data_IF_207084109973
#
_entry.id   IF_207084109973
#
_cell.length_a   1.000
_cell.length_b   1.000
_cell.length_c   1.000
_cell.angle_alpha   90.00
_cell.angle_beta   90.00
_cell.angle_gamma   90.00
#
_symmetry.space_group_name_H-M   'P 1'
#
loop_
_entity.id
_entity.type
_entity.pdbx_description
1 polymer ?
#
# COMPACT_ATOMS: atom_id res chain seq x y z
N UNK A 1 32.16 2.96 -2.88
CA UNK A 1 30.96 3.30 -2.23
C UNK A 1 29.53 2.74 -3.06
N UNK A 2 29.42 2.02 -2.02
CA UNK A 2 28.63 0.84 -2.41
C UNK A 2 27.09 1.67 -2.87
N UNK A 3 26.01 0.63 -3.40
CA UNK A 3 24.29 1.43 -3.86
C UNK A 3 23.76 1.31 -2.59
N UNK A 4 23.80 2.06 -1.70
CA UNK A 4 23.19 2.17 -0.58
C UNK A 4 22.01 2.74 -1.29
N UNK A 5 21.56 3.64 -2.28
CA UNK A 5 20.47 4.44 -2.63
C UNK A 5 19.98 3.34 -3.16
N UNK A 6 20.57 1.99 -4.10
CA UNK A 6 19.37 1.17 -4.21
C UNK A 6 18.68 0.75 -3.01
N UNK A 7 19.76 0.28 -2.20
CA UNK A 7 18.98 -0.26 -0.95
C UNK A 7 18.43 0.37 -0.25
N UNK A 8 18.06 1.77 -0.05
CA UNK A 8 17.19 2.26 0.60
C UNK A 8 15.82 2.10 -0.31
N UNK A 9 16.25 2.85 -1.51
CA UNK A 9 14.91 2.33 -2.49
C UNK A 9 14.23 0.98 -2.73
N UNK A 10 15.40 -0.07 -2.14
CA UNK A 10 14.28 -1.36 -2.01
C UNK A 10 14.02 -1.37 -0.70
N UNK A 11 14.37 -0.82 0.20
CA UNK A 11 13.48 -0.65 1.53
C UNK A 11 12.17 -0.07 1.11
N UNK A 12 12.28 0.78 0.90
CA UNK A 12 10.71 1.89 0.42
C UNK A 12 10.14 0.96 -0.84
N UNK A 13 10.20 0.71 -1.56
CA UNK A 13 9.58 -0.33 -2.11
C UNK A 13 8.72 -1.25 -1.49
N UNK A 14 9.49 -2.04 -0.76
CA UNK A 14 8.98 -3.21 0.28
C UNK A 14 8.28 -2.62 1.28
N UNK A 15 8.40 -1.76 1.39
CA UNK A 15 7.32 -1.31 2.67
C UNK A 15 6.32 -0.75 1.74
N UNK A 16 6.23 -0.01 0.68
CA UNK A 16 4.91 0.80 0.11
C UNK A 16 4.47 -0.62 -0.85
N UNK A 17 4.94 -1.38 -0.85
CA UNK A 17 4.13 -2.79 -1.55
C UNK A 17 3.28 -3.45 -0.31
N UNK A 18 4.13 -3.34 1.20
CA UNK A 18 3.77 -4.28 2.23
C UNK A 18 2.33 -3.70 2.73
N UNK A 19 2.18 -2.65 2.92
CA UNK A 19 1.37 -1.13 3.36
C UNK A 19 0.25 -1.02 1.97
N UNK A 20 0.47 -1.46 0.97
CA UNK A 20 -0.40 -1.44 -0.13
C UNK A 20 -1.30 -2.87 0.14
N UNK A 21 -0.39 -3.90 -0.20
CA UNK A 21 -1.11 -5.35 0.24
C UNK A 21 -2.04 -4.89 1.32
N UNK A 22 -1.54 -4.97 2.45
CA UNK A 22 -2.16 -5.23 3.98
C UNK A 22 -3.77 -3.74 4.01
N UNK A 23 -3.65 -3.11 3.35
CA UNK A 23 -4.80 -2.35 2.98
C UNK A 23 -5.85 -2.76 2.17
N UNK A 24 -5.40 -3.28 1.02
CA UNK A 24 -6.20 -4.06 0.05
C UNK A 24 -6.70 -4.76 0.77
N UNK A 25 -6.00 -6.05 1.96
CA UNK A 25 -6.86 -6.96 2.48
C UNK A 25 -7.66 -6.58 3.25
N UNK A 26 -7.77 -5.32 4.00
CA UNK A 26 -8.88 -4.58 4.72
C UNK A 26 -9.72 -4.26 4.24
N UNK A 27 -9.48 -4.03 3.14
CA UNK A 27 -10.88 -3.32 2.14
C UNK A 27 -11.50 -4.36 1.53
N UNK A 28 -10.86 -5.72 2.09
CA UNK A 28 -11.93 -6.98 1.80
C UNK A 28 -12.33 -8.28 2.73
N UNK A 29 -11.78 -7.59 3.97
CA UNK A 29 -12.00 -8.12 5.31
C UNK A 29 -12.90 -7.37 6.01
N UNK A 30 -12.59 -6.29 6.01
CA UNK A 30 -13.21 -5.11 7.30
C UNK A 30 -15.09 -5.12 7.07
N UNK A 31 -15.65 -5.89 8.24
CA UNK A 31 -16.87 -5.52 8.26
C UNK A 31 -16.78 -4.68 9.47
N UNK A 32 -17.54 -3.37 9.22
CA UNK A 32 -18.27 -2.47 10.28
C UNK A 32 -19.33 -2.91 10.52
N UNK A 33 -19.61 -2.38 12.12
CA UNK A 33 -21.15 -2.44 12.71
C UNK A 33 -22.30 -1.64 12.21
N UNK A 34 -21.85 -0.93 10.97
CA UNK A 34 -22.79 0.63 11.02
C UNK A 34 -22.86 -0.27 9.45
N UNK A 35 -23.77 -0.08 8.40
CA UNK A 35 -23.61 -0.12 6.84
C UNK A 35 -23.28 1.41 6.47
N UNK A 36 -23.32 2.25 7.09
CA UNK A 36 -23.21 4.20 6.68
C UNK A 36 -21.09 4.41 6.85
N UNK A 37 -20.96 3.39 7.67
CA UNK A 37 -19.31 3.57 7.71
C UNK A 37 -18.13 2.19 7.04
N UNK A 38 -19.54 1.33 6.61
CA UNK A 38 -18.83 0.35 5.34
C UNK A 38 -18.46 1.04 3.95
N UNK A 39 -19.12 1.84 2.95
CA UNK A 39 -18.71 2.20 2.08
C UNK A 39 -17.89 3.36 2.25
N UNK A 40 -17.39 4.02 3.31
CA UNK A 40 -16.44 5.03 3.84
C UNK A 40 -15.07 4.28 3.96
N UNK A 41 -15.21 3.00 4.48
CA UNK A 41 -13.93 2.61 4.88
C UNK A 41 -13.35 1.87 3.49
N UNK A 42 -14.41 1.27 2.95
CA UNK A 42 -13.81 0.55 1.72
C UNK A 42 -12.91 1.46 0.68
N UNK A 43 -13.51 2.60 0.31
CA UNK A 43 -13.71 3.70 -0.59
C UNK A 43 -11.79 3.84 -0.22
N UNK A 44 -11.26 4.17 1.24
CA UNK A 44 -10.50 4.67 1.87
C UNK A 44 -9.48 3.58 1.63
N UNK A 45 -9.67 2.50 2.44
CA UNK A 45 -8.55 1.40 2.71
C UNK A 45 -8.32 0.59 0.44
N UNK A 46 -9.15 1.16 -0.05
CA UNK A 46 -9.11 0.37 -1.51
C UNK A 46 -7.93 1.61 -1.96
N UNK A 47 -8.10 3.13 -1.93
CA UNK A 47 -7.47 3.72 -2.71
C UNK A 47 -6.24 3.95 -2.06
N UNK A 48 -5.87 3.77 -0.52
CA UNK A 48 -4.86 3.50 0.00
C UNK A 48 -4.01 2.41 -0.07
N UNK A 49 -4.76 1.26 -0.41
CA UNK A 49 -3.86 0.08 -1.01
C UNK A 49 -3.02 0.21 -2.56
N UNK A 50 -4.34 0.84 -3.20
CA UNK A 50 -3.69 1.21 -4.97
C UNK A 50 -2.34 1.90 -4.91
N UNK A 51 -2.93 2.95 -4.77
CA UNK A 51 -1.68 3.97 -4.01
C UNK A 51 -0.43 4.05 -3.54
N UNK A 52 -0.33 2.52 -2.63
CA UNK A 52 0.68 2.13 -2.10
C UNK A 52 1.35 0.83 -3.03
N UNK A 53 0.58 0.15 -3.72
CA UNK A 53 0.87 -0.36 -5.01
C UNK A 53 2.03 0.12 -6.23
N UNK A 54 1.13 1.71 -6.61
CA UNK A 54 1.64 2.58 -7.66
C UNK A 54 3.27 3.03 -7.26
N UNK A 55 3.04 3.22 -5.57
CA UNK A 55 3.85 4.03 -5.26
C UNK A 55 5.35 2.59 -5.40
N UNK A 56 5.29 1.49 -4.71
CA UNK A 56 5.56 0.40 -4.78
C UNK A 56 6.46 0.24 -5.98
N UNK A 57 5.80 0.27 -7.34
CA UNK A 57 6.15 0.27 -8.33
C UNK A 57 6.53 1.09 -8.70
N UNK A 58 6.74 2.30 -8.54
CA UNK A 58 7.46 3.11 -8.87
C UNK A 58 9.03 3.03 -8.19
N UNK A 59 9.01 3.06 -7.14
CA UNK A 59 10.50 2.36 -6.48
C UNK A 59 11.03 1.33 -7.20
N UNK A 60 10.23 0.61 -7.61
CA UNK A 60 10.84 -0.78 -8.00
C UNK A 60 11.49 0.14 -9.32
N UNK A 61 10.59 0.72 -10.34
CA UNK A 61 11.16 1.18 -11.67
C UNK A 61 12.59 2.16 -11.57
N UNK A 62 12.62 3.10 -10.25
CA UNK A 62 13.61 3.52 -10.36
C UNK A 62 14.99 2.75 -9.40
N UNK A 63 14.81 1.45 -9.27
CA UNK A 63 15.40 0.63 -8.84
C UNK A 63 16.37 0.07 -9.97
#
# INVERSE_FOLDING_TARGET
>A
MGNWVEAILFGLALLAFVLGVSSIIMAMTYKPAAADVQMKSKVEYGFFGVSGLVLGLLFVYAL
#
